data_IF_085252990788
#
_entry.id   IF_085252990788
#
_cell.length_a   1.000
_cell.length_b   1.000
_cell.length_c   1.000
_cell.angle_alpha   90.00
_cell.angle_beta   90.00
_cell.angle_gamma   90.00
#
_symmetry.space_group_name_H-M   'P 1'
#
loop_
_entity.id
_entity.type
_entity.pdbx_description
1 polymer ?
#
# COMPACT_ATOMS: atom_id res chain seq x y z
N UNK A 1 17.13 -5.45 -1.34
CA UNK A 1 15.77 -5.42 -2.17
C UNK A 1 16.49 -4.45 -3.43
N UNK A 2 16.58 -4.89 -4.46
CA UNK A 2 17.15 -4.44 -5.88
C UNK A 2 16.59 -2.54 -5.72
N UNK A 3 17.32 -1.78 -6.26
CA UNK A 3 17.27 -0.21 -6.65
C UNK A 3 17.11 -0.08 -7.55
N UNK A 4 16.46 0.25 -8.42
CA UNK A 4 16.54 0.40 -9.49
C UNK A 4 15.89 -1.09 -10.62
N UNK A 5 15.18 -0.60 -11.74
CA UNK A 5 14.19 -0.83 -12.48
C UNK A 5 14.02 -0.71 -13.77
N UNK A 6 15.28 -0.18 -14.06
CA UNK A 6 15.49 0.49 -16.08
C UNK A 6 15.76 1.29 -15.58
N UNK A 7 16.97 2.69 -16.67
CA UNK A 7 17.48 3.67 -16.89
C UNK A 7 16.75 4.96 -16.16
N UNK A 8 15.77 5.03 -16.07
CA UNK A 8 14.93 6.26 -15.79
C UNK A 8 14.11 6.54 -14.42
N UNK A 9 13.36 5.08 -14.70
CA UNK A 9 11.89 5.14 -13.72
C UNK A 9 12.27 4.97 -12.46
N UNK A 10 12.00 5.56 -11.04
CA UNK A 10 12.13 5.62 -9.77
C UNK A 10 11.86 4.62 -9.37
N UNK A 11 12.64 3.74 -8.21
CA UNK A 11 12.53 2.20 -8.08
C UNK A 11 11.36 2.73 -7.13
N UNK A 12 10.14 1.78 -7.49
CA UNK A 12 8.96 1.79 -6.56
C UNK A 12 9.14 1.58 -5.59
N UNK A 13 9.58 2.52 -4.50
CA UNK A 13 9.65 2.61 -2.97
C UNK A 13 8.18 1.56 -1.74
N UNK A 14 8.50 0.41 -2.00
CA UNK A 14 7.51 0.38 -0.90
C UNK A 14 7.81 0.29 0.43
N UNK A 15 6.89 0.76 1.45
CA UNK A 15 7.15 1.17 3.09
C UNK A 15 6.52 0.35 3.52
N UNK A 16 6.74 -0.12 5.06
CA UNK A 16 5.84 -1.07 5.68
C UNK A 16 4.78 0.49 6.66
N UNK A 17 4.07 0.11 7.04
CA UNK A 17 2.77 0.73 7.66
C UNK A 17 3.68 1.48 8.61
N UNK A 18 4.51 1.16 9.58
CA UNK A 18 5.43 1.37 10.94
C UNK A 18 6.39 2.83 9.63
N UNK A 19 7.19 2.02 8.64
CA UNK A 19 8.00 3.15 8.07
C UNK A 19 7.22 4.71 7.75
N UNK A 20 5.90 4.39 6.97
CA UNK A 20 5.87 5.47 6.40
C UNK A 20 5.33 6.46 7.53
N UNK A 21 4.80 5.91 8.24
CA UNK A 21 3.73 7.28 9.45
C UNK A 21 5.11 7.25 10.27
N UNK A 22 6.10 6.18 10.89
CA UNK A 22 7.97 7.55 11.80
C UNK A 22 8.00 8.90 10.45
N UNK A 23 7.90 8.22 9.22
CA UNK A 23 8.13 9.59 8.27
C UNK A 23 7.27 10.32 8.50
N UNK A 24 6.24 10.29 8.41
CA UNK A 24 5.31 11.58 8.45
C UNK A 24 4.98 11.76 9.57
N UNK A 25 4.66 11.27 10.57
CA UNK A 25 4.52 11.99 12.02
C UNK A 25 5.03 13.32 12.56
N UNK A 26 6.69 13.85 12.29
CA UNK A 26 7.47 14.71 12.54
C UNK A 26 6.52 16.03 11.95
N UNK A 27 5.71 15.61 10.70
CA UNK A 27 5.48 17.06 10.20
C UNK A 27 3.63 16.96 9.67
N UNK A 28 2.98 16.08 10.08
CA UNK A 28 1.63 15.39 9.97
C UNK A 28 1.30 15.15 11.35
N UNK A 29 -0.19 15.66 11.47
CA UNK A 29 -1.04 14.50 12.40
C UNK A 29 -1.90 13.79 11.49
N UNK A 30 -1.55 12.33 11.81
CA UNK A 30 -2.34 11.06 11.22
C UNK A 30 -3.45 10.83 11.71
N UNK A 31 -4.48 11.42 10.94
CA UNK A 31 -5.70 11.19 11.45
C UNK A 31 -6.53 9.42 11.28
N UNK A 32 -6.67 9.11 9.93
CA UNK A 32 -6.78 7.80 9.35
C UNK A 32 -5.87 6.90 8.88
N UNK A 33 -5.86 5.61 8.94
CA UNK A 33 -5.27 4.84 7.71
C UNK A 33 -5.45 3.75 7.20
N UNK A 34 -5.69 3.86 5.89
CA UNK A 34 -6.51 2.75 5.34
C UNK A 34 -5.52 1.63 4.35
N UNK A 35 -6.43 0.77 3.89
CA UNK A 35 -5.92 -0.21 3.31
C UNK A 35 -6.68 -0.22 1.75
N UNK A 36 -6.23 -0.36 0.54
CA UNK A 36 -6.72 -0.68 -0.52
C UNK A 36 -7.07 -1.76 -0.62
N UNK A 37 -7.88 -3.01 -0.84
CA UNK A 37 -8.53 -3.74 -1.00
C UNK A 37 -7.49 -4.46 -2.43
N UNK A 38 -7.65 -5.89 -2.45
CA UNK A 38 -7.11 -6.17 -3.65
C UNK A 38 -7.81 -6.39 -5.02
N UNK A 39 -7.91 -5.20 -5.96
CA UNK A 39 -8.30 -5.78 -7.58
C UNK A 39 -8.35 -6.55 -8.02
N UNK A 40 -9.22 -7.62 -7.20
CA UNK A 40 -9.52 -8.66 -8.25
C UNK A 40 -10.36 -8.67 -9.51
N UNK A 41 -10.81 -7.22 -9.91
CA UNK A 41 -11.42 -6.81 -11.33
C UNK A 41 -10.12 -6.75 -12.13
N UNK A 42 -8.91 -6.48 -11.89
CA UNK A 42 -7.80 -5.80 -12.65
C UNK A 42 -7.21 -7.35 -12.70
N UNK A 43 -7.49 -8.66 -12.76
CA UNK A 43 -6.92 -9.61 -13.29
C UNK A 43 -7.69 -10.11 -14.36
N UNK A 44 -7.44 -10.70 -15.73
CA UNK A 44 -7.77 -11.65 -16.34
C UNK A 44 -8.82 -12.77 -16.38
N UNK A 45 -8.47 -13.43 -15.30
CA UNK A 45 -9.37 -14.94 -14.46
C UNK A 45 -10.08 -14.48 -13.63
N UNK A 46 -10.82 -14.97 -12.61
CA UNK A 46 -11.86 -15.25 -11.91
C UNK A 46 -11.12 -15.65 -10.49
N UNK A 47 -11.01 -15.01 -9.75
CA UNK A 47 -10.14 -15.73 -8.06
C UNK A 47 -11.40 -16.66 -7.26
N UNK A 48 -11.44 -17.20 -6.73
CA UNK A 48 -11.99 -18.10 -5.80
C UNK A 48 -12.82 -17.07 -4.91
N UNK A 49 -13.68 -17.65 -4.55
CA UNK A 49 -14.35 -16.37 -3.39
C UNK A 49 -13.32 -16.26 -2.18
N UNK A 50 -13.20 -17.64 -1.45
CA UNK A 50 -12.15 -17.71 -0.02
C UNK A 50 -11.10 -17.57 -0.41
N UNK A 51 -10.18 -17.51 -1.65
CA UNK A 51 -8.80 -16.83 -1.75
C UNK A 51 -8.77 -15.58 -1.83
N UNK A 52 -10.17 -14.92 -2.65
CA UNK A 52 -10.37 -13.59 -2.53
C UNK A 52 -10.48 -12.65 -1.12
N UNK A 53 -10.95 -13.36 0.04
CA UNK A 53 -11.41 -12.90 1.44
C UNK A 53 -10.06 -12.84 2.12
N UNK A 54 -8.99 -14.35 1.77
CA UNK A 54 -7.95 -13.92 2.20
C UNK A 54 -7.09 -12.86 1.98
N UNK A 55 -6.92 -12.81 0.24
CA UNK A 55 -5.94 -11.57 -0.48
C UNK A 55 -6.72 -10.57 0.45
N UNK A 56 -7.58 -10.60 -0.02
CA UNK A 56 -8.18 -8.83 1.06
C UNK A 56 -7.60 -8.67 2.50
N UNK A 57 -7.51 -9.61 3.30
CA UNK A 57 -7.50 -9.53 4.97
C UNK A 57 -5.64 -9.52 5.10
N UNK A 58 -5.11 -10.17 3.89
CA UNK A 58 -3.72 -10.04 4.55
C UNK A 58 -2.66 -9.18 3.06
N UNK A 59 -3.34 -9.00 2.33
CA UNK A 59 -2.36 -7.97 1.03
C UNK A 59 -3.14 -6.86 1.21
N UNK A 60 -3.06 -6.03 1.56
CA UNK A 60 -3.69 -4.33 1.67
C UNK A 60 -2.40 -3.79 0.68
N UNK A 61 -2.78 -3.62 -0.43
CA UNK A 61 -2.01 -3.56 -1.97
C UNK A 61 -1.44 -2.00 -1.44
N UNK A 62 -2.00 -1.35 -1.11
CA UNK A 62 -1.94 0.31 -0.79
C UNK A 62 -1.84 0.38 0.56
N UNK A 63 -1.26 1.74 1.52
CA UNK A 63 -1.48 2.43 2.55
C UNK A 63 -1.65 3.45 2.26
N UNK A 64 -3.26 3.99 2.32
CA UNK A 64 -3.36 5.58 2.64
C UNK A 64 -3.32 6.18 4.12
N UNK A 65 -2.88 7.07 4.29
CA UNK A 65 -2.88 7.91 4.88
C UNK A 65 -3.33 9.15 4.55
N UNK A 66 -4.45 9.26 5.83
CA UNK A 66 -5.21 10.98 6.12
C UNK A 66 -4.39 11.99 6.86
N UNK A 67 -4.33 12.95 6.57
CA UNK A 67 -3.24 13.11 7.50
C UNK A 67 -3.63 15.53 7.40
N UNK A 68 -3.29 15.57 8.46
CA UNK A 68 -3.39 16.80 8.88
C UNK A 68 -2.38 17.69 9.12
N UNK A 69 -1.67 19.02 8.34
CA UNK A 69 -0.82 19.67 8.72
C UNK A 69 -0.70 19.81 10.58
N UNK A 70 0.77 19.57 10.89
CA UNK A 70 0.42 20.81 12.37
C UNK A 70 0.02 21.99 12.46
#
# INVERSE_FOLDING_TARGET
>A
VRIFDGEHNPIGKAFSKQKISDMLIPYFHIDHIFYHFFPARSLPFKIPLRLHKILDKYSGFMIYLKCKKK
#
